data_IF_161997412304
#
_entry.id   IF_161997412304
#
_cell.length_a   1.000
_cell.length_b   1.000
_cell.length_c   1.000
_cell.angle_alpha   90.00
_cell.angle_beta   90.00
_cell.angle_gamma   90.00
#
_symmetry.space_group_name_H-M   'P 1'
#
loop_
_entity.id
_entity.type
_entity.pdbx_description
1 polymer ?
#
# COMPACT_ATOMS: atom_id res chain seq x y z
N UNK A 1 -27.49 -38.47 5.98
CA UNK A 1 -26.73 -37.64 6.48
C UNK A 1 -25.88 -36.61 5.74
N UNK A 2 -26.32 -35.80 4.77
CA UNK A 2 -25.68 -34.62 3.69
C UNK A 2 -24.85 -33.61 4.39
N UNK A 3 -24.00 -33.53 4.21
CA UNK A 3 -23.04 -32.33 5.04
C UNK A 3 -23.14 -30.95 4.25
N UNK A 4 -24.09 -29.95 5.06
CA UNK A 4 -23.86 -28.44 4.65
C UNK A 4 -22.35 -28.35 4.70
N UNK A 5 -22.05 -28.00 3.16
CA UNK A 5 -21.01 -27.13 2.80
C UNK A 5 -21.25 -25.43 2.43
N UNK A 6 -21.73 -24.58 3.47
CA UNK A 6 -21.98 -23.50 3.51
C UNK A 6 -19.86 -22.78 3.11
N UNK A 7 -19.43 -22.65 2.61
CA UNK A 7 -18.58 -21.95 2.08
C UNK A 7 -18.92 -20.63 1.63
N UNK A 8 -19.28 -19.54 2.18
CA UNK A 8 -18.92 -18.13 1.89
C UNK A 8 -17.22 -17.66 1.34
N UNK A 9 -17.09 -18.10 0.12
CA UNK A 9 -15.96 -18.10 -0.49
C UNK A 9 -16.10 -15.95 -1.02
N UNK A 10 -15.16 -15.70 0.75
CA UNK A 10 -15.08 -14.14 0.36
C UNK A 10 -13.82 -14.27 -1.30
N UNK A 11 -14.82 -13.97 -2.35
CA UNK A 11 -13.26 -13.47 -3.20
C UNK A 11 -12.95 -12.26 -2.75
N UNK A 12 -11.43 -12.33 -2.88
CA UNK A 12 -10.75 -11.02 -2.60
C UNK A 12 -10.40 -10.20 -4.03
N UNK A 13 -10.60 -8.72 -3.95
CA UNK A 13 -10.95 -8.09 -4.87
C UNK A 13 -10.01 -8.47 -6.08
N UNK A 14 -8.65 -9.21 -5.91
CA UNK A 14 -7.75 -9.24 -7.03
C UNK A 14 -8.55 -10.61 -7.65
N UNK A 15 -9.33 -11.50 -6.77
CA UNK A 15 -10.06 -12.89 -7.57
C UNK A 15 -10.73 -12.66 -8.71
N UNK A 16 -11.50 -11.34 -8.17
CA UNK A 16 -12.98 -10.75 -9.04
C UNK A 16 -12.10 -10.21 -10.23
N UNK A 17 -11.05 -9.23 -10.18
CA UNK A 17 -9.78 -8.86 -11.10
C UNK A 17 -9.29 -9.35 -12.36
N UNK A 18 -9.06 -10.99 -11.36
CA UNK A 18 -8.08 -11.46 -11.81
C UNK A 18 -8.38 -11.97 -13.60
N UNK A 19 -7.24 -11.92 -14.69
CA UNK A 19 -7.72 -12.30 -16.25
C UNK A 19 -7.20 -12.84 -16.38
N UNK A 20 -5.99 -13.50 -15.24
CA UNK A 20 -4.76 -14.98 -15.62
C UNK A 20 -3.69 -14.19 -15.42
N UNK A 21 -3.46 -12.70 -14.98
CA UNK A 21 -2.41 -12.12 -14.82
C UNK A 21 -2.00 -11.45 -13.80
N UNK A 22 -2.84 -12.00 -12.83
CA UNK A 22 -2.50 -10.64 -11.64
C UNK A 22 -2.08 -11.64 -10.47
N UNK A 23 -0.49 -11.54 -9.99
CA UNK A 23 0.47 -11.95 -8.76
C UNK A 23 -0.34 -11.47 -7.73
N UNK A 24 -0.77 -12.19 -6.95
CA UNK A 24 -1.50 -12.39 -5.58
C UNK A 24 -0.01 -12.58 -4.36
N UNK A 25 -0.56 -11.41 -3.96
CA UNK A 25 0.67 -10.87 -2.84
C UNK A 25 0.46 -12.27 -1.44
N UNK A 26 1.79 -12.59 -0.64
CA UNK A 26 1.42 -13.36 0.68
C UNK A 26 0.84 -12.85 1.83
N UNK A 27 -0.11 -13.26 2.89
CA UNK A 27 -0.64 -13.08 4.00
C UNK A 27 0.69 -11.81 4.35
N UNK A 28 1.88 -12.40 4.71
CA UNK A 28 3.09 -11.12 5.31
C UNK A 28 2.81 -10.03 4.43
N UNK A 29 3.53 -9.85 3.17
CA UNK A 29 3.31 -9.06 2.64
C UNK A 29 2.30 -7.85 2.27
N UNK A 30 0.76 -8.41 2.42
CA UNK A 30 -0.19 -8.04 2.93
C UNK A 30 -0.32 -7.05 4.56
N UNK A 31 0.53 -7.88 5.30
CA UNK A 31 0.14 -7.31 6.67
C UNK A 31 1.67 -6.37 6.85
N UNK A 32 2.64 -6.48 6.16
CA UNK A 32 3.50 -5.08 6.09
C UNK A 32 2.84 -3.95 5.53
N UNK A 33 2.91 -4.04 4.35
CA UNK A 33 1.27 -2.88 3.65
C UNK A 33 0.79 -2.31 4.42
N UNK A 34 -0.04 -3.27 4.61
CA UNK A 34 -0.84 -2.32 5.92
C UNK A 34 -0.70 -1.75 7.04
N UNK A 35 0.64 -1.98 7.86
CA UNK A 35 1.37 -1.84 8.86
C UNK A 35 1.82 -0.39 8.27
N UNK A 36 2.30 -0.36 7.09
CA UNK A 36 3.20 0.95 6.66
C UNK A 36 1.94 1.68 5.99
N UNK A 37 0.63 1.56 5.57
CA UNK A 37 -0.39 2.64 5.32
C UNK A 37 -1.00 3.24 6.58
N UNK A 38 -0.87 2.27 7.73
CA UNK A 38 -1.52 2.79 9.29
C UNK A 38 -0.21 4.11 9.53
N UNK A 39 1.15 3.68 9.05
CA UNK A 39 1.95 4.50 9.95
C UNK A 39 2.06 5.78 8.93
N UNK A 40 1.93 6.04 7.56
CA UNK A 40 2.21 6.90 6.77
C UNK A 40 0.86 7.69 6.93
N UNK A 41 -0.32 7.23 7.10
CA UNK A 41 -1.80 7.83 7.56
C UNK A 41 -1.34 8.73 8.71
N UNK A 42 -1.21 7.86 9.77
CA UNK A 42 -0.75 8.77 10.92
C UNK A 42 -0.07 9.55 11.17
N UNK A 43 1.13 9.58 10.19
CA UNK A 43 2.20 10.39 10.73
C UNK A 43 2.88 11.24 9.31
N UNK A 44 2.38 11.24 8.30
CA UNK A 44 2.60 12.14 7.16
C UNK A 44 2.44 13.81 7.04
N UNK A 45 1.52 14.19 7.96
CA UNK A 45 1.50 15.35 8.41
C UNK A 45 2.17 15.82 9.50
N UNK A 46 3.14 14.92 10.59
CA UNK A 46 3.83 15.10 11.12
C UNK A 46 5.31 15.36 10.96
N UNK A 47 5.86 15.06 9.63
CA UNK A 47 7.06 14.88 9.13
C UNK A 47 7.37 16.22 9.02
N UNK A 48 8.86 15.97 10.15
CA UNK A 48 9.40 17.68 10.40
C UNK A 48 10.16 18.02 9.02
N UNK A 49 9.70 19.30 8.59
CA UNK A 49 10.17 20.23 7.23
C UNK A 49 11.83 20.09 7.55
N UNK A 50 12.10 20.19 8.65
CA UNK A 50 13.84 20.31 8.64
C UNK A 50 14.22 18.96 7.55
N UNK A 51 13.66 18.11 8.36
CA UNK A 51 14.22 16.79 7.70
C UNK A 51 14.10 16.99 6.24
N UNK A 52 15.49 16.14 5.26
CA UNK A 52 15.34 16.67 3.77
C UNK A 52 14.95 15.33 3.07
N UNK A 53 15.03 13.92 4.14
CA UNK A 53 14.11 12.72 3.59
C UNK A 53 13.00 11.90 4.69
N UNK A 54 12.03 12.83 4.08
CA UNK A 54 10.73 12.13 4.63
C UNK A 54 10.48 10.91 4.40
N UNK A 55 11.38 9.99 3.83
CA UNK A 55 11.11 8.38 3.48
C UNK A 55 11.69 7.77 4.11
N UNK A 56 12.80 8.15 4.83
CA UNK A 56 13.81 7.42 5.76
C UNK A 56 12.92 7.62 7.23
N UNK A 57 12.43 9.28 7.29
CA UNK A 57 11.51 9.56 8.89
C UNK A 57 10.36 8.28 8.98
N UNK A 58 9.63 8.01 7.57
CA UNK A 58 8.12 7.30 7.97
C UNK A 58 9.12 5.60 7.97
N UNK A 59 10.11 5.07 6.99
CA UNK A 59 10.90 3.88 7.24
C UNK A 59 10.66 3.63 8.86
N UNK A 60 12.09 4.37 9.15
CA UNK A 60 11.96 4.54 10.86
C UNK A 60 10.76 4.07 11.61
N UNK A 61 9.95 4.75 11.66
CA UNK A 61 8.74 4.67 12.28
C UNK A 61 8.20 3.67 12.01
N UNK A 62 8.12 3.16 10.89
CA UNK A 62 7.30 1.95 10.29
C UNK A 62 8.03 0.68 11.21
N UNK A 63 9.15 0.59 11.02
CA UNK A 63 9.83 -0.29 11.79
C UNK A 63 10.13 -0.21 13.20
N UNK A 64 9.83 0.80 13.93
CA UNK A 64 9.92 0.84 14.97
C UNK A 64 8.23 -0.01 15.47
N UNK A 65 7.72 0.41 14.73
CA UNK A 65 6.24 -0.27 14.73
C UNK A 65 5.99 -2.07 14.67
N UNK A 66 6.91 -2.55 13.99
CA UNK A 66 7.04 -3.74 13.35
C UNK A 66 7.22 -4.88 14.02
N UNK A 67 6.59 -6.11 14.64
CA UNK A 67 6.86 -6.78 15.18
C UNK A 67 7.54 -8.26 13.97
N UNK A 68 8.67 -8.37 13.98
CA UNK A 68 9.60 -8.79 12.97
C UNK A 68 9.01 -10.24 13.71
N UNK A 69 9.38 -11.15 14.91
CA UNK A 69 9.18 -11.75 15.38
C UNK A 69 7.74 -12.80 15.09
N UNK A 70 6.85 -11.97 14.61
CA UNK A 70 5.29 -12.36 14.17
C UNK A 70 4.90 -12.51 12.45
N UNK A 71 6.21 -11.87 11.81
CA UNK A 71 6.59 -11.65 10.20
C UNK A 71 6.71 -12.94 9.93
N UNK A 72 6.21 -13.54 8.50
CA UNK A 72 7.29 -14.53 8.29
C UNK A 72 7.79 -15.92 9.23
N UNK A 73 7.16 -15.94 9.56
CA UNK A 73 7.23 -17.77 10.95
C UNK A 73 7.55 -18.45 9.97
N UNK A 74 7.12 -18.57 8.48
CA UNK A 74 7.72 -19.75 7.42
C UNK A 74 9.04 -19.56 6.98
N UNK A 75 9.38 -18.62 7.01
CA UNK A 75 10.95 -18.01 6.98
C UNK A 75 11.76 -18.05 8.02
N UNK A 76 11.86 -18.08 9.50
CA UNK A 76 12.57 -17.84 9.85
C UNK A 76 13.92 -18.54 10.12
N UNK A 77 14.37 -19.73 9.10
CA UNK A 77 15.65 -20.06 8.94
C UNK A 77 16.41 -19.57 7.95
N UNK A 78 15.30 -19.09 7.14
CA UNK A 78 15.89 -18.14 5.61
C UNK A 78 16.31 -16.56 6.17
N UNK A 79 15.73 -15.83 7.32
CA UNK A 79 15.99 -14.70 7.89
C UNK A 79 17.25 -15.08 8.23
N UNK A 80 17.87 -16.08 8.79
CA UNK A 80 19.71 -15.95 9.57
C UNK A 80 20.14 -16.48 8.04
N UNK A 81 20.04 -16.25 6.91
CA UNK A 81 21.22 -16.58 5.80
C UNK A 81 21.01 -15.36 5.15
N UNK A 82 20.31 -14.30 5.50
CA UNK A 82 20.37 -13.23 4.57
C UNK A 82 21.31 -11.99 5.41
N UNK A 83 21.76 -10.95 4.75
CA UNK A 83 22.30 -9.94 5.07
C UNK A 83 21.38 -9.35 5.67
N UNK A 84 22.12 -8.26 7.21
CA UNK A 84 21.41 -7.32 7.52
C UNK A 84 20.68 -6.28 6.73
N UNK A 85 21.38 -6.19 5.82
CA UNK A 85 21.16 -5.07 5.15
C UNK A 85 20.37 -5.82 3.59
N UNK A 86 19.86 -6.55 3.22
CA UNK A 86 19.36 -7.07 2.39
C UNK A 86 17.87 -7.64 3.04
N UNK A 87 17.51 -7.06 4.16
CA UNK A 87 16.08 -6.92 4.68
C UNK A 87 14.60 -6.94 3.91
N UNK A 88 14.05 -8.10 3.00
CA UNK A 88 13.20 -8.13 2.14
C UNK A 88 12.23 -7.25 2.72
N UNK A 89 12.00 -6.97 4.44
CA UNK A 89 11.08 -5.96 4.70
C UNK A 89 11.22 -4.66 4.85
N UNK A 90 12.50 -4.47 4.94
CA UNK A 90 13.06 -2.69 4.71
C UNK A 90 12.69 -2.48 2.99
N UNK A 91 13.01 -3.54 2.17
CA UNK A 91 12.45 -2.95 0.30
C UNK A 91 11.24 -2.85 0.86
N UNK A 92 10.50 -3.76 0.76
CA UNK A 92 8.90 -3.29 0.80
C UNK A 92 8.64 -2.44 1.15
N UNK A 93 8.90 -1.95 2.42
CA UNK A 93 8.54 -0.65 2.94
C UNK A 93 8.85 0.33 2.46
N UNK A 94 10.52 0.58 2.22
CA UNK A 94 10.70 1.75 1.15
C UNK A 94 10.11 1.83 -0.31
N UNK A 95 9.50 0.83 -0.76
CA UNK A 95 9.11 0.48 -2.20
C UNK A 95 7.82 1.32 -1.94
N UNK A 96 7.12 0.44 -0.72
CA UNK A 96 5.40 1.23 -0.79
C UNK A 96 5.53 2.41 -0.68
N UNK A 97 6.00 2.77 0.55
CA UNK A 97 6.45 4.30 1.14
C UNK A 97 6.27 5.37 -0.40
N UNK A 98 7.39 5.07 -1.06
CA UNK A 98 7.31 5.74 -2.32
C UNK A 98 6.46 5.63 -3.10
N UNK A 99 6.25 4.65 -3.61
CA UNK A 99 4.48 4.96 -4.42
C UNK A 99 3.47 4.90 -3.71
N UNK A 100 3.73 5.44 -2.54
CA UNK A 100 1.98 5.84 -1.46
C UNK A 100 2.56 7.29 -1.68
N UNK A 101 3.33 8.04 -1.60
CA UNK A 101 4.05 9.47 -1.11
C UNK A 101 3.61 10.20 -2.60
N UNK A 102 4.01 9.06 -3.89
CA UNK A 102 3.56 10.15 -5.51
C UNK A 102 1.89 10.03 -5.68
N UNK A 103 1.34 8.77 -4.81
CA UNK A 103 -0.13 9.09 -5.24
C UNK A 103 -0.62 10.17 -3.82
N UNK A 104 -0.71 10.13 -2.73
CA UNK A 104 -0.53 11.22 -1.93
C UNK A 104 -0.43 12.94 -2.75
N UNK A 105 0.72 13.11 -3.31
CA UNK A 105 1.59 13.59 -3.79
C UNK A 105 0.87 14.53 -5.17
N UNK A 106 0.15 13.40 -5.81
CA UNK A 106 -0.89 13.72 -6.99
C UNK A 106 -2.42 13.94 -6.85
N UNK A 107 -2.47 13.58 -5.70
CA UNK A 107 -4.19 13.77 -5.22
C UNK A 107 -3.97 14.80 -4.09
N UNK A 108 -2.93 15.35 -3.91
CA UNK A 108 -2.69 16.79 -3.55
C UNK A 108 -2.95 17.78 -4.78
N UNK A 109 -1.87 17.59 -5.76
CA UNK A 109 -1.97 18.73 -7.25
C UNK A 109 -2.34 18.49 -8.39
N UNK A 110 -3.65 17.74 -8.02
CA UNK A 110 -4.81 17.34 -9.03
C UNK A 110 -5.58 18.66 -8.53
N UNK A 111 -6.30 19.38 -9.67
CA UNK A 111 -7.43 20.30 -8.91
C UNK A 111 -8.43 19.74 -9.08
N UNK A 112 -8.98 20.25 -7.81
CA UNK A 112 -10.32 19.65 -7.75
C UNK A 112 -11.73 19.79 -8.95
N UNK A 113 -11.71 20.90 -9.24
CA UNK A 113 -12.37 20.83 -10.43
C UNK A 113 -11.77 19.96 -12.00
N UNK A 114 -12.74 19.03 -12.31
CA UNK A 114 -12.74 18.25 -13.78
C UNK A 114 -12.81 19.04 -14.56
N UNK A 115 -11.73 20.49 -14.83
CA UNK A 115 -12.13 21.39 -15.55
C UNK A 115 -12.58 21.22 -17.03
N UNK A 116 -11.91 19.73 -17.68
CA UNK A 116 -12.19 19.41 -18.99
C UNK A 116 -14.01 18.85 -19.19
N UNK A 117 -13.67 17.86 -17.71
CA UNK A 117 -15.52 17.72 -17.98
C UNK A 117 -16.23 19.10 -18.02
N UNK A 118 -16.24 19.78 -17.11
CA UNK A 118 -17.07 20.68 -16.99
C UNK A 118 -17.24 21.83 -18.34
N UNK A 119 -16.08 21.70 -18.96
CA UNK A 119 -16.07 22.66 -19.84
C UNK A 119 -16.94 21.85 -21.00
N UNK A 120 -16.43 20.42 -21.60
CA UNK A 120 -17.30 19.45 -22.22
C UNK A 120 -18.56 20.16 -22.28
N UNK A 121 -18.83 19.51 -20.86
CA UNK A 121 -20.65 19.83 -20.57
C UNK A 121 -21.08 21.25 -21.11
N UNK A 122 -20.22 22.58 -20.42
CA UNK A 122 -20.51 23.88 -20.75
C UNK A 122 -20.85 23.51 -22.69
N UNK A 123 -19.81 23.03 -23.56
CA UNK A 123 -20.05 23.41 -24.89
C UNK A 123 -20.98 22.21 -25.35
N UNK A 124 -21.63 21.26 -25.23
CA UNK A 124 -22.61 20.00 -25.45
C UNK A 124 -23.79 20.76 -25.10
N UNK A 125 -23.97 21.83 -24.11
CA UNK A 125 -25.03 22.03 -23.28
C UNK A 125 -25.75 23.97 -24.17
N UNK A 126 -24.54 24.43 -24.53
CA UNK A 126 -24.58 25.79 -24.84
C UNK A 126 -25.40 25.92 -26.25
N UNK A 127 -25.76 25.03 -27.10
CA UNK A 127 -26.54 24.92 -28.67
C UNK A 127 -27.68 24.51 -28.49
N UNK A 128 -28.04 23.96 -26.97
CA UNK A 128 -29.55 23.24 -27.17
C UNK A 128 -30.19 23.74 -26.51
#
# INVERSE_FOLDING_TARGET
>A
MLLKIGTTKSHTLIDIKNRGGLIKPSIDVIQICKLTEKTFVSRINQVPKHLGDPINYLIVKTMSNINIKKLFNCLNEHILSQSPINNHVLQIIKKYIVIRLHHHNKELSQPKLRIRSHLTKVILFKHQ
#
